data_IF_641257031208
#
_entry.id   IF_641257031208
#
_cell.length_a   1.000
_cell.length_b   1.000
_cell.length_c   1.000
_cell.angle_alpha   90.00
_cell.angle_beta   90.00
_cell.angle_gamma   90.00
#
_symmetry.space_group_name_H-M   'P 1'
#
loop_
_entity.id
_entity.type
_entity.pdbx_description
1 polymer ?
#
# COMPACT_ATOMS: atom_id res chain seq x y z
N UNK A 1 -12.48 1.09 -2.79
CA UNK A 1 -12.80 -0.45 -2.99
C UNK A 1 -13.01 -0.81 -1.35
N UNK A 2 -12.02 -0.88 -0.65
CA UNK A 2 -12.36 -1.60 0.95
C UNK A 2 -13.02 -0.62 2.07
N UNK A 3 -13.52 1.00 1.84
CA UNK A 3 -14.27 1.35 2.79
C UNK A 3 -15.58 1.84 2.23
N UNK A 4 -15.34 2.13 1.00
CA UNK A 4 -16.50 2.92 0.30
C UNK A 4 -17.64 2.37 -1.01
N UNK A 5 -16.75 1.19 -1.48
CA UNK A 5 -17.11 0.72 -2.81
C UNK A 5 -17.32 -0.61 -2.74
N UNK A 6 -17.10 -1.10 -1.50
CA UNK A 6 -17.58 -2.98 -1.80
C UNK A 6 -19.01 -3.11 -1.98
N UNK A 7 -19.18 -3.98 -2.82
CA UNK A 7 -20.53 -4.36 -3.58
C UNK A 7 -20.27 -6.17 -3.10
N UNK A 8 -21.28 -7.22 -3.33
CA UNK A 8 -21.60 -8.37 -3.18
C UNK A 8 -20.58 -9.07 -4.98
N UNK A 9 -20.82 -8.08 -5.92
CA UNK A 9 -20.35 -8.57 -7.47
C UNK A 9 -18.71 -8.75 -7.24
N UNK A 10 -18.03 -7.74 -6.48
CA UNK A 10 -16.72 -8.20 -6.40
C UNK A 10 -15.93 -9.32 -5.95
N UNK A 11 -15.68 -10.08 -6.59
CA UNK A 11 -15.10 -11.30 -5.98
C UNK A 11 -13.23 -10.88 -5.77
N UNK A 12 -12.92 -12.05 -4.73
CA UNK A 12 -11.80 -12.26 -3.75
C UNK A 12 -10.46 -11.71 -5.15
N UNK A 13 -10.55 -11.84 -6.29
CA UNK A 13 -9.44 -11.63 -7.14
C UNK A 13 -9.43 -10.04 -7.36
N UNK A 14 -10.61 -9.52 -7.35
CA UNK A 14 -10.68 -7.81 -7.82
C UNK A 14 -9.88 -7.01 -6.08
N UNK A 15 -10.38 -7.74 -5.64
CA UNK A 15 -9.77 -7.28 -3.76
C UNK A 15 -8.17 -7.68 -3.67
N UNK A 16 -7.55 -8.89 -4.35
CA UNK A 16 -6.41 -9.32 -4.30
C UNK A 16 -5.96 -8.20 -5.12
N UNK A 17 -6.20 -8.14 -6.67
CA UNK A 17 -5.52 -7.04 -7.34
C UNK A 17 -5.58 -5.54 -6.77
N UNK A 18 -6.66 -5.06 -6.40
CA UNK A 18 -6.35 -3.59 -6.34
C UNK A 18 -5.48 -3.61 -4.44
N UNK A 19 -5.57 -4.50 -3.89
CA UNK A 19 -3.76 -4.42 -2.85
C UNK A 19 -3.08 -4.42 -3.70
N UNK A 20 -2.14 -5.01 -4.45
CA UNK A 20 -1.48 -5.19 -5.73
C UNK A 20 -1.00 -4.04 -5.79
N UNK A 21 -2.10 -3.74 -6.62
CA UNK A 21 -1.94 -2.53 -7.68
C UNK A 21 -1.54 -1.09 -6.24
N UNK A 22 -2.08 -0.58 -4.96
CA UNK A 22 -2.15 -0.20 -4.17
C UNK A 22 -0.51 -0.33 -3.51
N UNK A 23 0.43 -1.74 -3.62
CA UNK A 23 1.19 -1.49 -2.92
C UNK A 23 2.66 -1.09 -4.29
N UNK A 24 1.99 -1.18 -5.38
CA UNK A 24 2.89 -0.80 -6.25
C UNK A 24 2.47 0.64 -6.58
N UNK A 25 1.48 1.09 -6.53
CA UNK A 25 1.06 2.50 -7.26
C UNK A 25 0.40 3.35 -5.64
N UNK A 26 1.03 3.57 -4.70
CA UNK A 26 1.01 4.31 -3.40
C UNK A 26 0.16 5.36 -4.10
N UNK A 27 -1.15 5.95 -3.50
CA UNK A 27 -1.74 6.85 -3.35
C UNK A 27 -1.58 8.21 -2.38
N UNK A 28 -0.65 9.20 -2.50
CA UNK A 28 0.03 9.94 -2.02
C UNK A 28 -0.62 10.86 -1.07
N UNK A 29 -1.94 11.30 -1.48
CA UNK A 29 -3.13 12.31 -1.76
C UNK A 29 -4.42 11.91 -0.65
N UNK A 30 -4.48 10.59 -0.42
CA UNK A 30 -5.14 9.98 0.62
C UNK A 30 -4.63 8.97 1.41
N UNK A 31 -4.11 9.38 2.24
CA UNK A 31 -2.81 8.43 3.07
C UNK A 31 -3.54 7.60 3.97
N UNK A 32 -3.38 6.05 4.04
CA UNK A 32 -3.48 5.29 5.38
C UNK A 32 -2.95 5.64 6.27
N UNK A 33 -1.64 6.43 6.42
CA UNK A 33 -0.62 7.07 7.08
C UNK A 33 0.20 8.33 6.84
N UNK A 34 -0.48 9.19 7.45
CA UNK A 34 0.21 10.48 6.69
C UNK A 34 1.55 10.43 7.22
N UNK A 35 2.02 10.02 8.13
CA UNK A 35 3.55 9.96 8.36
C UNK A 35 4.89 9.07 6.82
N UNK A 36 4.10 8.28 6.92
CA UNK A 36 4.38 7.47 5.86
C UNK A 36 4.42 7.93 4.43
N UNK A 37 3.30 8.28 3.80
CA UNK A 37 2.92 9.39 2.89
C UNK A 37 4.16 10.55 2.89
N UNK A 38 4.14 10.94 4.17
CA UNK A 38 5.08 12.29 3.72
C UNK A 38 6.76 11.91 3.92
N UNK A 39 6.65 11.00 4.52
CA UNK A 39 8.01 10.13 3.99
C UNK A 39 8.53 9.56 2.32
N UNK A 40 7.34 9.40 2.16
CA UNK A 40 7.01 8.85 0.24
C UNK A 40 7.17 9.97 -0.58
N UNK A 41 6.41 11.16 -0.20
CA UNK A 41 7.05 12.50 -0.98
C UNK A 41 8.51 13.04 -0.42
N UNK A 42 8.76 13.53 0.62
CA UNK A 42 10.40 13.73 0.64
C UNK A 42 11.55 13.31 0.56
N UNK A 43 11.30 11.99 1.37
CA UNK A 43 12.48 10.89 1.10
C UNK A 43 12.23 9.67 0.90
N UNK A 44 12.51 9.61 -0.61
CA UNK A 44 12.11 8.31 -1.55
C UNK A 44 12.63 7.11 -1.14
N UNK A 45 14.12 7.62 -0.55
CA UNK A 45 15.37 6.44 -0.23
C UNK A 45 15.08 6.13 0.89
N UNK A 46 14.61 6.66 2.02
CA UNK A 46 14.24 6.34 3.08
C UNK A 46 13.17 5.34 2.97
N UNK A 47 12.05 5.87 2.52
CA UNK A 47 10.70 5.06 2.25
C UNK A 47 11.72 3.76 1.83
N UNK A 48 11.76 3.08 0.57
CA UNK A 48 12.34 2.21 -0.09
C UNK A 48 12.96 1.69 0.93
N UNK A 49 14.14 2.05 1.81
CA UNK A 49 15.01 1.16 2.53
C UNK A 49 14.14 0.50 3.95
N UNK A 50 13.43 1.52 4.02
CA UNK A 50 12.07 1.07 5.50
C UNK A 50 11.37 0.18 4.95
N UNK A 51 10.63 0.30 3.77
CA UNK A 51 9.46 -1.20 3.14
C UNK A 51 9.95 -2.36 2.58
N UNK A 52 11.60 -1.88 2.43
CA UNK A 52 12.36 -3.27 2.05
C UNK A 52 13.06 -4.00 3.48
N UNK A 53 12.71 -3.14 4.41
CA UNK A 53 13.28 -4.06 5.24
C UNK A 53 12.67 -4.63 6.49
N UNK A 54 10.95 -3.99 6.21
CA UNK A 54 9.74 -4.59 6.82
C UNK A 54 9.03 -5.62 5.86
N UNK A 55 9.35 -5.66 4.55
CA UNK A 55 9.20 -6.90 3.77
C UNK A 55 10.40 -7.99 4.00
N UNK A 56 11.38 -7.74 4.28
CA UNK A 56 12.52 -8.88 4.77
C UNK A 56 12.15 -9.52 6.07
N UNK A 57 11.90 -8.91 7.04
CA UNK A 57 11.48 -8.99 8.23
C UNK A 57 9.87 -9.83 8.58
N UNK A 58 8.74 -9.34 7.31
CA UNK A 58 7.53 -10.18 8.26
C UNK A 58 6.97 -10.86 6.59
N UNK A 59 6.99 -10.24 5.46
CA UNK A 59 6.71 -11.02 4.15
C UNK A 59 7.95 -11.90 3.57
N UNK A 60 8.77 -12.52 3.91
CA UNK A 60 9.30 -13.34 3.29
C UNK A 60 9.58 -14.56 4.35
N UNK A 61 8.90 -15.69 4.29
CA UNK A 61 8.76 -16.71 4.71
C UNK A 61 9.72 -18.08 3.79
#
# INVERSE_FOLDING_TARGET
ILKEQWSPALTISKVLLSICSLLTDPNPDDPLVPEIAHMYKTDRAKYEATARSWTQKYAMG
#
